data_IF_283041337707
#
_entry.id   IF_283041337707
#
_cell.length_a   1.000
_cell.length_b   1.000
_cell.length_c   1.000
_cell.angle_alpha   90.00
_cell.angle_beta   90.00
_cell.angle_gamma   90.00
#
_symmetry.space_group_name_H-M   'P 1'
#
loop_
_entity.id
_entity.type
_entity.pdbx_description
1 polymer ?
#
# COMPACT_ATOMS: atom_id res chain seq x y z
N UNK A 1 5.04 -24.62 8.33
CA UNK A 1 5.58 -23.21 8.45
C UNK A 1 6.42 -22.67 6.86
N UNK A 2 5.89 -21.85 6.22
CA UNK A 2 6.56 -21.31 4.91
C UNK A 2 6.44 -19.65 5.04
N UNK A 3 7.39 -19.28 5.97
CA UNK A 3 7.45 -17.59 5.93
C UNK A 3 8.77 -17.66 5.07
N UNK A 4 8.52 -17.41 3.89
CA UNK A 4 9.73 -16.96 3.15
C UNK A 4 9.19 -16.51 1.19
N UNK A 5 8.25 -16.18 1.23
CA UNK A 5 8.61 -15.16 -0.13
C UNK A 5 8.79 -13.77 0.10
N UNK A 6 9.70 -13.39 -0.16
CA UNK A 6 10.08 -12.00 0.14
C UNK A 6 9.29 -11.20 -0.51
N UNK A 7 8.85 -10.43 0.45
CA UNK A 7 7.78 -9.32 -0.28
C UNK A 7 8.66 -8.41 -0.89
N UNK A 8 8.57 -8.93 -1.75
CA UNK A 8 9.60 -7.47 -3.30
C UNK A 8 8.95 -6.70 -3.31
N UNK A 9 9.25 -5.07 -2.91
CA UNK A 9 8.98 -4.00 -3.02
C UNK A 9 7.89 -4.28 -4.70
N UNK A 10 6.88 -3.88 -4.98
CA UNK A 10 6.62 -3.76 -6.04
C UNK A 10 6.96 -2.54 -6.91
N UNK A 11 7.61 -2.60 -7.73
CA UNK A 11 7.91 -1.61 -8.84
C UNK A 11 6.68 -0.61 -8.97
N UNK A 12 5.37 -0.80 -9.02
CA UNK A 12 4.29 0.35 -9.27
C UNK A 12 3.22 -0.35 -8.76
N UNK A 13 2.32 0.63 -8.80
CA UNK A 13 1.10 0.43 -8.57
C UNK A 13 0.36 -0.61 -9.01
N UNK A 14 0.17 -0.60 -9.91
CA UNK A 14 -0.49 -1.91 -10.93
C UNK A 14 0.37 -2.99 -10.70
N UNK A 15 1.72 -3.28 -9.98
CA UNK A 15 2.18 -4.62 -10.01
C UNK A 15 1.48 -5.10 -8.48
N UNK A 16 1.28 -3.83 -7.62
CA UNK A 16 1.26 -4.03 -5.99
C UNK A 16 -0.73 -4.35 -6.36
N UNK A 17 -1.39 -4.09 -6.88
CA UNK A 17 -2.88 -4.46 -7.17
C UNK A 17 -3.22 -5.63 -7.88
N UNK A 18 -1.73 -6.24 -9.44
CA UNK A 18 -1.87 -7.60 -9.23
C UNK A 18 -1.21 -8.66 -7.89
N UNK A 19 -0.53 -8.20 -6.77
CA UNK A 19 0.10 -9.33 -5.91
C UNK A 19 -1.22 -9.07 -5.34
N UNK A 20 -1.73 -7.97 -4.70
CA UNK A 20 -2.91 -8.04 -3.60
C UNK A 20 -4.14 -8.92 -4.61
N UNK A 21 -4.41 -8.78 -5.53
CA UNK A 21 -5.32 -9.32 -6.53
C UNK A 21 -5.44 -11.30 -6.37
N UNK A 22 -4.19 -11.40 -6.85
CA UNK A 22 -3.35 -12.70 -6.87
C UNK A 22 -3.59 -13.07 -5.42
N UNK A 23 -3.67 -13.03 -4.28
CA UNK A 23 -3.38 -13.10 -2.93
C UNK A 23 -1.74 -13.71 -2.67
N UNK A 24 -0.95 -12.85 -3.37
CA UNK A 24 0.72 -13.66 -3.22
C UNK A 24 0.60 -12.74 -1.83
N UNK A 25 0.36 -11.87 -1.69
CA UNK A 25 0.45 -11.16 -0.41
C UNK A 25 -0.50 -11.93 0.94
N UNK A 26 0.25 -12.80 1.81
CA UNK A 26 -0.88 -13.08 2.83
C UNK A 26 -1.09 -11.92 4.01
N UNK A 27 -2.25 -11.26 3.68
CA UNK A 27 -2.55 -10.14 4.55
C UNK A 27 -3.87 -10.12 5.20
N UNK A 28 -3.62 -9.98 6.29
CA UNK A 28 -5.42 -9.86 6.90
C UNK A 28 -5.94 -8.87 6.61
N UNK A 29 -7.63 -9.45 6.72
CA UNK A 29 -8.41 -9.06 6.06
C UNK A 29 -8.62 -7.33 6.38
N UNK A 30 -7.96 -6.77 7.48
CA UNK A 30 -7.69 -5.34 7.65
C UNK A 30 -6.42 -4.56 6.83
N UNK A 31 -5.43 -5.65 6.27
CA UNK A 31 -4.29 -5.24 5.76
C UNK A 31 -5.00 -4.64 4.50
N UNK A 32 -5.36 -6.27 3.90
CA UNK A 32 -5.90 -6.01 2.54
C UNK A 32 -6.56 -5.16 1.76
N UNK A 33 -8.05 -4.68 3.40
CA UNK A 33 -8.87 -3.78 3.05
C UNK A 33 -7.87 -2.90 2.71
N UNK A 34 -7.23 -2.16 3.64
CA UNK A 34 -6.39 -0.41 3.38
C UNK A 34 -5.24 -0.82 2.23
N UNK A 35 -4.86 -1.99 1.55
CA UNK A 35 -4.34 -2.22 0.40
C UNK A 35 -5.18 -1.90 -0.53
N UNK A 36 -6.60 -2.53 -0.48
CA UNK A 36 -7.46 -2.19 -1.80
C UNK A 36 -8.23 -0.86 -2.02
N UNK A 37 -8.49 -0.12 -0.66
CA UNK A 37 -8.89 1.62 -0.91
C UNK A 37 -7.43 2.05 -1.00
N UNK A 38 -6.28 1.83 -0.72
CA UNK A 38 -5.27 2.56 -1.21
C UNK A 38 -4.87 2.83 -2.82
N UNK A 39 -5.27 1.23 -3.82
CA UNK A 39 -5.50 1.22 -4.96
C UNK A 39 -6.18 1.25 -5.93
N UNK A 40 -7.55 1.60 -5.04
CA UNK A 40 -8.75 2.64 -5.44
C UNK A 40 -8.88 3.61 -5.45
N UNK A 41 -7.80 4.61 -4.72
CA UNK A 41 -7.74 5.86 -4.13
C UNK A 41 -6.51 6.06 -3.89
N UNK A 42 -5.32 6.13 -4.74
CA UNK A 42 -4.10 6.20 -4.77
C UNK A 42 -4.25 7.90 -4.47
N UNK A 43 -4.95 8.99 -4.47
CA UNK A 43 -4.41 10.54 -4.41
C UNK A 43 -4.82 10.27 -2.38
N UNK A 44 -5.55 9.87 -1.94
CA UNK A 44 -5.62 9.29 -0.40
C UNK A 44 -4.56 8.97 0.37
N UNK A 45 -3.57 8.31 -0.37
CA UNK A 45 -2.22 7.88 0.11
C UNK A 45 -1.69 8.83 -0.15
N UNK A 46 -1.38 9.23 -1.72
CA UNK A 46 -0.18 10.27 -1.99
C UNK A 46 -0.67 11.68 -1.69
N UNK A 47 -1.66 12.19 -1.33
CA UNK A 47 -2.09 13.16 -0.29
C UNK A 47 -1.88 13.69 1.23
N UNK A 48 -2.69 12.28 1.54
CA UNK A 48 -2.74 12.32 2.80
C UNK A 48 -2.08 12.02 4.12
N UNK A 49 -2.13 11.81 5.06
CA UNK A 49 -1.45 11.71 6.10
C UNK A 49 -1.63 10.12 6.77
N UNK A 50 -0.53 9.35 7.25
CA UNK A 50 -0.83 7.89 8.37
C UNK A 50 -2.11 8.25 8.74
N UNK A 51 -2.56 9.21 9.15
CA UNK A 51 -3.37 9.26 10.36
C UNK A 51 -5.06 9.35 9.47
N UNK A 52 -4.90 10.10 8.30
CA UNK A 52 -6.04 10.37 7.47
C UNK A 52 -6.12 9.38 7.21
N UNK A 53 -5.04 8.23 6.37
CA UNK A 53 -5.34 7.55 5.37
C UNK A 53 -6.08 6.06 6.70
N UNK A 54 -5.98 6.06 7.80
CA UNK A 54 -5.74 4.97 8.88
C UNK A 54 -7.68 5.43 8.94
N UNK A 55 -7.90 6.52 9.39
CA UNK A 55 -9.45 7.14 9.06
C UNK A 55 -10.39 6.70 8.16
N UNK A 56 -10.05 7.37 7.11
CA UNK A 56 -10.43 6.79 5.80
C UNK A 56 -10.90 5.27 5.72
N UNK A 57 -9.82 4.17 6.42
CA UNK A 57 -9.64 2.87 5.71
C UNK A 57 -10.18 2.48 7.28
N UNK A 58 -10.75 2.69 8.03
CA UNK A 58 -11.48 2.56 9.32
C UNK A 58 -10.22 1.56 10.49
N UNK A 59 -8.95 1.80 10.19
CA UNK A 59 -8.18 1.42 10.67
C UNK A 59 -7.62 2.07 11.78
N UNK A 60 -6.41 1.73 12.54
CA UNK A 60 -5.50 2.59 13.38
C UNK A 60 -4.22 2.78 12.12
N UNK A 61 -3.54 3.88 12.65
CA UNK A 61 -2.66 4.57 12.21
C UNK A 61 -1.21 3.29 12.36
N UNK A 62 -0.93 2.77 12.96
CA UNK A 62 -0.34 1.58 13.50
C UNK A 62 -0.47 0.63 12.48
N UNK A 63 -1.64 0.05 11.85
CA UNK A 63 -1.85 -0.93 10.95
C UNK A 63 -1.51 -0.06 9.45
N UNK A 64 -1.58 0.82 9.18
CA UNK A 64 -1.18 1.56 8.03
C UNK A 64 0.30 1.80 7.37
N UNK A 65 1.42 1.97 8.82
CA UNK A 65 2.88 1.81 8.88
C UNK A 65 2.81 0.10 8.90
N UNK A 66 2.32 -0.58 9.23
CA UNK A 66 2.53 -2.30 9.23
C UNK A 66 2.30 -2.84 7.78
N UNK A 67 1.36 -1.98 7.22
CA UNK A 67 1.12 -2.27 5.90
C UNK A 67 2.46 -1.95 4.69
N UNK A 68 3.01 -0.99 5.35
CA UNK A 68 4.35 -0.46 4.40
C UNK A 68 5.05 -1.14 4.63
N UNK A 69 5.53 -1.44 5.89
CA UNK A 69 6.75 -2.49 6.05
C UNK A 69 6.14 -3.98 5.94
N UNK A 70 4.90 -4.28 5.71
CA UNK A 70 4.63 -5.74 4.87
C UNK A 70 4.82 -5.80 3.39
N UNK A 71 4.71 -4.71 2.62
CA UNK A 71 5.41 -4.34 1.42
C UNK A 71 7.05 -4.07 1.08
N UNK A 72 6.98 -4.18 1.71
CA UNK A 72 8.76 -3.71 1.68
C UNK A 72 9.01 -2.42 1.97
N UNK A 73 7.79 -1.56 2.34
CA UNK A 73 8.80 -0.51 2.71
C UNK A 73 9.14 -0.03 3.80
N UNK A 74 10.11 1.06 4.02
CA UNK A 74 10.63 1.16 5.56
C UNK A 74 9.76 2.19 6.16
N UNK A 75 9.02 3.09 5.70
CA UNK A 75 7.99 3.73 6.57
C UNK A 75 6.66 3.88 5.78
N UNK A 76 5.97 4.54 6.20
CA UNK A 76 4.76 5.36 5.42
C UNK A 76 5.08 6.38 4.73
N UNK A 77 6.22 6.90 4.87
CA UNK A 77 6.80 8.18 3.70
C UNK A 77 7.13 7.68 2.83
N UNK A 78 7.49 6.55 2.64
CA UNK A 78 8.50 5.67 1.44
C UNK A 78 7.28 5.31 0.92
N UNK A 79 6.03 5.07 1.11
CA UNK A 79 4.88 4.02 0.97
C UNK A 79 3.85 5.25 -0.12
N UNK A 80 3.77 6.65 0.90
CA UNK A 80 2.98 7.49 -0.31
C UNK A 80 4.27 8.49 -1.30
N UNK A 81 5.67 8.49 -1.10
CA UNK A 81 6.38 8.86 -2.37
C UNK A 81 6.08 7.82 -3.56
N UNK A 82 6.10 6.21 -3.01
CA UNK A 82 5.65 5.74 -4.21
C UNK A 82 4.61 6.13 -4.97
N UNK A 83 3.24 6.39 -4.58
CA UNK A 83 2.37 6.14 -4.78
C UNK A 83 2.05 7.92 -5.65
N UNK A 84 3.01 8.42 -4.64
CA UNK A 84 3.51 9.90 -6.03
C UNK A 84 3.35 9.97 -7.06
N UNK A 85 4.72 8.96 -7.20
CA UNK A 85 5.18 8.59 -8.21
C UNK A 85 4.29 8.13 -8.89
N UNK A 86 3.48 6.96 -8.84
CA UNK A 86 2.85 6.71 -9.54
C UNK A 86 1.79 7.46 -10.34
N UNK A 87 1.08 8.27 -9.43
CA UNK A 87 0.57 9.66 -10.03
C UNK A 87 1.18 10.64 -10.36
N UNK A 88 1.85 10.95 -10.81
CA UNK A 88 2.62 11.70 -11.47
C UNK A 88 3.27 11.00 -12.96
N UNK A 89 3.22 9.63 -12.99
CA UNK A 89 3.56 8.93 -13.83
C UNK A 89 2.38 8.80 -14.59
N UNK A 90 1.43 8.26 -13.91
CA UNK A 90 -0.17 8.04 -14.62
C UNK A 90 -0.70 9.39 -15.65
N UNK A 91 -0.47 10.39 -15.09
CA UNK A 91 -0.30 12.19 -15.30
C UNK A 91 0.64 12.34 -16.70
N UNK A 92 1.26 11.98 -16.87
CA UNK A 92 1.70 12.00 -18.26
C UNK A 92 2.12 11.24 -19.58
N UNK A 93 1.37 10.10 -19.20
CA UNK A 93 0.44 9.30 -20.12
C UNK A 93 -1.17 9.57 -20.89
#
# INVERSE_FOLDING_TARGET
MKASEATRRPCDVTELRGMVASRTLRLPKQLEQVARKALARPDLVAFGSARSVATACSVSPTTVTRLATVLGFESFRDLKAFFQQHLRSVRHS
#
